data_IF_690868003374
#
_entry.id   IF_690868003374
#
_cell.length_a   1.000
_cell.length_b   1.000
_cell.length_c   1.000
_cell.angle_alpha   90.00
_cell.angle_beta   90.00
_cell.angle_gamma   90.00
#
_symmetry.space_group_name_H-M   'P 1'
#
loop_
_entity.id
_entity.type
_entity.pdbx_description
1 polymer ?
#
# COMPACT_ATOMS: atom_id res chain seq x y z
N UNK A 1 3.18 3.99 -15.51
CA UNK A 1 4.17 4.47 -14.73
C UNK A 1 5.77 3.60 -15.35
N UNK A 2 5.59 2.57 -14.88
CA UNK A 2 6.92 1.33 -15.43
C UNK A 2 7.08 1.52 -16.53
N UNK A 3 6.07 1.12 -17.60
CA UNK A 3 5.76 1.26 -19.34
C UNK A 3 6.46 2.56 -19.37
N UNK A 4 6.42 3.40 -19.19
CA UNK A 4 6.37 5.32 -19.11
C UNK A 4 7.91 5.39 -18.82
N UNK A 5 8.52 4.61 -18.04
CA UNK A 5 9.68 4.97 -17.24
C UNK A 5 10.24 5.97 -16.80
N UNK A 6 8.94 6.11 -16.04
CA UNK A 6 8.22 7.01 -14.49
C UNK A 6 9.03 6.70 -12.99
N UNK A 7 9.00 5.05 -13.15
CA UNK A 7 9.16 4.41 -12.12
C UNK A 7 10.24 3.15 -12.32
N UNK A 8 10.91 2.73 -11.77
CA UNK A 8 11.86 1.12 -12.12
C UNK A 8 10.77 0.16 -11.80
N UNK A 9 9.83 -0.06 -10.42
CA UNK A 9 9.34 -1.32 -10.20
C UNK A 9 7.74 -0.39 -9.92
N UNK A 10 6.33 -1.07 -9.71
CA UNK A 10 5.74 -0.44 -9.66
C UNK A 10 4.30 -2.21 -8.55
N UNK A 11 3.64 -2.06 -7.46
CA UNK A 11 2.82 -2.76 -7.55
C UNK A 11 1.68 -2.88 -8.24
N UNK A 12 1.67 -4.14 -8.77
CA UNK A 12 0.28 -4.44 -10.11
C UNK A 12 -0.44 -5.52 -9.63
N UNK A 13 -1.56 -5.65 -9.73
CA UNK A 13 -2.58 -6.62 -10.32
C UNK A 13 -1.83 -8.00 -10.79
N UNK A 14 -1.64 -8.93 -11.51
CA UNK A 14 -1.58 -10.02 -11.96
C UNK A 14 -2.01 -9.95 -13.14
N UNK A 15 -3.40 -9.75 -13.18
CA UNK A 15 -4.34 -9.90 -14.39
C UNK A 15 -3.69 -8.39 -15.06
N UNK A 16 -3.40 -7.72 -14.56
CA UNK A 16 -2.86 -6.01 -15.39
C UNK A 16 -1.53 -6.62 -15.53
N UNK A 17 -0.61 -7.33 -15.21
CA UNK A 17 0.94 -7.30 -15.61
C UNK A 17 1.00 -8.31 -16.95
N UNK A 18 -0.16 -9.10 -16.79
CA UNK A 18 0.08 -10.40 -18.16
C UNK A 18 -0.73 -9.17 -19.06
N UNK A 19 -1.51 -8.71 -18.77
CA UNK A 19 -1.99 -7.89 -19.77
C UNK A 19 -0.88 -6.48 -20.59
N UNK A 20 -0.28 -6.03 -19.88
CA UNK A 20 0.85 -5.27 -20.43
C UNK A 20 2.09 -6.04 -20.80
N UNK A 21 2.24 -6.94 -20.27
CA UNK A 21 3.33 -7.95 -20.78
C UNK A 21 3.29 -8.20 -22.47
N UNK A 22 1.79 -8.19 -22.93
CA UNK A 22 1.83 -8.34 -24.42
C UNK A 22 2.17 -6.90 -24.98
N UNK A 23 2.05 -5.60 -24.41
CA UNK A 23 1.97 -4.69 -24.81
C UNK A 23 3.74 -4.56 -24.65
N UNK A 24 4.10 -4.57 -23.49
CA UNK A 24 5.82 -4.04 -23.38
C UNK A 24 6.09 -5.59 -22.84
N UNK A 25 6.79 -5.87 -23.77
CA UNK A 25 7.72 -7.44 -23.63
C UNK A 25 9.00 -7.08 -22.54
N UNK A 26 9.45 -5.93 -22.37
CA UNK A 26 10.62 -5.66 -21.47
C UNK A 26 10.12 -5.22 -19.98
N UNK A 27 9.02 -5.48 -20.01
CA UNK A 27 8.25 -5.32 -18.59
C UNK A 27 8.58 -6.70 -17.95
N UNK A 28 9.00 -6.74 -16.69
CA UNK A 28 9.17 -8.22 -15.88
C UNK A 28 7.88 -7.80 -14.94
N UNK A 29 7.22 -9.42 -14.21
CA UNK A 29 6.47 -9.27 -13.26
C UNK A 29 7.08 -10.35 -12.08
N UNK A 30 6.84 -9.88 -10.91
CA UNK A 30 7.51 -11.12 -10.21
C UNK A 30 6.73 -10.97 -8.85
N UNK A 31 5.83 -12.14 -8.35
CA UNK A 31 5.16 -11.95 -7.43
C UNK A 31 6.40 -12.35 -6.12
N UNK A 32 5.74 -11.74 -5.20
CA UNK A 32 6.78 -11.23 -3.85
C UNK A 32 6.55 -12.62 -2.67
N UNK A 33 7.70 -13.00 -1.67
CA UNK A 33 6.66 -14.01 -1.06
C UNK A 33 5.76 -14.20 0.10
N UNK A 34 5.15 -13.19 -0.10
CA UNK A 34 4.07 -12.71 0.47
C UNK A 34 2.81 -11.96 0.19
N UNK A 35 2.55 -12.23 -1.44
CA UNK A 35 1.86 -11.95 -2.06
C UNK A 35 0.11 -11.80 -2.00
N UNK A 36 -0.61 -11.55 -1.23
CA UNK A 36 -2.25 -11.64 -1.27
C UNK A 36 -2.74 -11.99 -2.56
N UNK A 37 -3.51 -12.81 -1.83
CA UNK A 37 -4.50 -13.15 -3.03
C UNK A 37 -5.84 -12.14 -2.76
N UNK A 38 -6.06 -11.48 -3.84
CA UNK A 38 -7.42 -10.81 -3.93
C UNK A 38 -8.53 -11.11 -4.11
N UNK A 39 -9.76 -11.71 -3.55
CA UNK A 39 -10.93 -12.43 -3.73
C UNK A 39 -12.02 -11.22 -4.51
N UNK A 40 -12.25 -11.70 -5.67
CA UNK A 40 -12.68 -11.19 -6.46
C UNK A 40 -14.56 -11.03 -6.09
N UNK A 41 -15.09 -10.32 -5.30
CA UNK A 41 -17.12 -10.29 -5.43
C UNK A 41 -17.57 -9.81 -6.10
N UNK A 42 -18.91 -10.26 -6.30
CA UNK A 42 -20.06 -10.14 -7.07
C UNK A 42 -21.27 -10.31 -6.51
N UNK A 43 -21.69 -9.36 -6.40
CA UNK A 43 -23.27 -9.18 -5.15
C UNK A 43 -24.11 -8.02 -6.06
N UNK A 44 -25.55 -8.95 -5.67
CA UNK A 44 -26.81 -7.65 -6.24
C UNK A 44 -27.07 -6.47 -4.77
N UNK A 45 -27.56 -5.89 -5.38
CA UNK A 45 -27.90 -4.97 -4.24
C UNK A 45 -29.48 -5.13 -3.94
N UNK A 46 -29.57 -4.50 -3.03
CA UNK A 46 -30.77 -4.76 -2.18
C UNK A 46 -31.66 -3.35 -2.65
N UNK A 47 -32.91 -3.77 -3.48
CA UNK A 47 -33.66 -2.28 -4.14
C UNK A 47 -35.69 -2.93 -3.87
N UNK A 48 -35.86 -1.77 -3.68
CA UNK A 48 -37.47 -1.85 -3.37
C UNK A 48 -37.82 -2.88 -3.99
N UNK A 49 -37.99 -2.42 -5.50
CA UNK A 49 -37.92 -3.76 -7.05
C UNK A 49 -36.71 -4.12 -7.41
N UNK A 50 -36.88 -5.82 -7.22
CA UNK A 50 -35.52 -6.21 -7.40
C UNK A 50 -35.54 -6.40 -9.01
N UNK A 51 -34.72 -6.41 -9.37
CA UNK A 51 -34.36 -6.59 -11.17
C UNK A 51 -34.18 -7.72 -11.06
N UNK A 52 -35.32 -9.17 -11.82
CA UNK A 52 -34.51 -10.48 -11.80
C UNK A 52 -32.66 -10.75 -12.47
N UNK A 53 -32.80 -9.89 -13.37
CA UNK A 53 -31.49 -10.36 -14.59
C UNK A 53 -30.50 -10.21 -13.75
N UNK A 54 -30.31 -9.36 -12.61
CA UNK A 54 -29.45 -8.98 -11.50
C UNK A 54 -29.09 -10.45 -11.18
N UNK A 55 -29.50 -11.47 -10.80
CA UNK A 55 -29.39 -12.50 -10.14
C UNK A 55 -29.06 -13.71 -11.30
N UNK A 56 -29.58 -13.63 -12.68
CA UNK A 56 -29.32 -14.37 -13.34
C UNK A 56 -28.03 -14.28 -14.19
N UNK A 57 -27.83 -12.77 -13.76
CA UNK A 57 -26.28 -12.10 -14.79
C UNK A 57 -25.25 -12.74 -13.29
N UNK A 58 -25.53 -12.79 -11.69
CA UNK A 58 -24.68 -13.49 -10.65
C UNK A 58 -23.94 -15.01 -11.37
N UNK A 59 -25.39 -15.63 -11.04
CA UNK A 59 -25.71 -17.41 -11.89
C UNK A 59 -24.45 -17.26 -13.23
N UNK A 60 -24.87 -16.21 -14.18
CA UNK A 60 -24.30 -16.62 -15.31
C UNK A 60 -22.40 -16.68 -15.28
N UNK A 61 -22.08 -15.50 -14.26
CA UNK A 61 -20.75 -15.19 -14.09
C UNK A 61 -20.32 -16.35 -12.78
N UNK A 62 -21.10 -16.86 -12.16
CA UNK A 62 -20.64 -17.79 -11.21
C UNK A 62 -20.67 -19.63 -11.96
N UNK A 63 -21.68 -19.74 -12.92
CA UNK A 63 -21.99 -20.51 -13.74
C UNK A 63 -19.90 -21.20 -14.60
N UNK A 64 -19.99 -22.68 -14.48
CA UNK A 64 -19.11 -23.19 -14.93
C UNK A 64 -18.09 -22.75 -16.53
N UNK A 65 -19.07 -22.72 -17.47
CA UNK A 65 -18.93 -21.85 -18.68
C UNK A 65 -17.96 -20.64 -18.35
N UNK A 66 -18.54 -19.90 -17.36
CA UNK A 66 -17.86 -18.37 -17.53
C UNK A 66 -16.42 -18.70 -16.71
N UNK A 67 -16.74 -19.63 -15.64
CA UNK A 67 -15.37 -19.51 -14.56
C UNK A 67 -14.44 -20.15 -15.51
N UNK A 68 -14.33 -21.47 -16.35
CA UNK A 68 -13.23 -21.57 -17.25
C UNK A 68 -12.68 -21.15 -18.30
N UNK A 69 -13.44 -19.95 -18.37
CA UNK A 69 -12.94 -18.40 -19.63
C UNK A 69 -12.53 -17.68 -18.87
N UNK A 70 -12.31 -16.83 -17.73
CA UNK A 70 -12.17 -16.15 -16.97
C UNK A 70 -10.45 -15.43 -17.31
N UNK A 71 -9.74 -16.94 -16.94
CA UNK A 71 -8.06 -16.55 -17.39
C UNK A 71 -7.87 -15.75 -18.86
N UNK A 72 -8.54 -16.64 -19.80
CA UNK A 72 -8.41 -16.10 -20.85
C UNK A 72 -9.20 -14.85 -21.06
N UNK A 73 -9.44 -14.70 -20.64
CA UNK A 73 -10.79 -13.22 -20.97
C UNK A 73 -9.95 -12.06 -19.99
N UNK A 74 -9.98 -12.26 -18.98
CA UNK A 74 -9.71 -10.69 -18.06
C UNK A 74 -8.14 -11.29 -17.41
N UNK A 75 -7.71 -12.13 -17.66
CA UNK A 75 -6.54 -12.91 -16.40
C UNK A 75 -6.74 -13.10 -15.40
N UNK A 76 -8.09 -13.73 -14.59
CA UNK A 76 -8.59 -13.64 -13.46
C UNK A 76 -8.31 -15.62 -13.14
N UNK A 77 -8.22 -16.13 -12.37
CA UNK A 77 -8.43 -17.95 -11.36
C UNK A 77 -10.27 -17.39 -10.93
N UNK A 78 -10.49 -18.59 -11.40
CA UNK A 78 -11.50 -19.01 -11.47
C UNK A 78 -11.57 -19.23 -9.98
N UNK A 79 -13.13 -19.88 -8.90
CA UNK A 79 -13.39 -20.19 -7.61
C UNK A 79 -12.58 -20.71 -7.40
N UNK A 80 -12.31 -22.23 -8.04
CA UNK A 80 -11.55 -23.51 -7.36
C UNK A 80 -10.60 -23.85 -8.11
N UNK A 81 -9.83 -22.51 -8.65
CA UNK A 81 -8.27 -22.59 -9.17
C UNK A 81 -7.11 -23.02 -8.43
N UNK A 82 -6.83 -24.22 -8.02
CA UNK A 82 -5.68 -24.69 -7.74
C UNK A 82 -4.46 -24.04 -7.81
N UNK A 83 -4.23 -22.21 -7.29
CA UNK A 83 -2.60 -22.04 -7.66
C UNK A 83 -1.72 -22.43 -7.11
N UNK A 84 -0.74 -23.07 -7.75
CA UNK A 84 0.69 -23.89 -6.99
C UNK A 84 1.28 -22.19 -6.95
N UNK A 85 0.73 -21.95 -5.73
CA UNK A 85 1.97 -20.80 -4.94
C UNK A 85 2.65 -21.47 -3.85
N UNK A 86 3.71 -20.49 -3.36
CA UNK A 86 4.05 -20.44 -1.77
C UNK A 86 2.65 -20.03 -1.07
N UNK A 87 2.05 -20.91 -0.16
CA UNK A 87 1.31 -20.86 0.38
C UNK A 87 0.69 -19.02 1.48
N UNK A 88 -0.46 -18.55 0.75
CA UNK A 88 -0.66 -17.80 1.96
C UNK A 88 -0.97 -17.94 3.60
N UNK A 89 -0.05 -17.61 4.18
CA UNK A 89 0.24 -18.01 5.28
C UNK A 89 -1.21 -18.13 6.39
N UNK A 90 -2.20 -17.11 6.16
CA UNK A 90 -3.31 -17.22 6.07
C UNK A 90 -5.11 -16.79 5.39
N UNK A 91 -5.89 -17.33 5.51
CA UNK A 91 -7.34 -16.83 4.60
C UNK A 91 -7.43 -15.05 5.23
N UNK A 92 -8.07 -14.53 4.21
CA UNK A 92 -8.33 -13.29 4.37
C UNK A 92 -9.52 -12.76 4.92
N UNK A 93 -8.88 -12.64 6.75
CA UNK A 93 -9.82 -11.89 7.81
C UNK A 93 -10.73 -10.73 7.37
N UNK A 94 -11.87 -11.18 6.49
CA UNK A 94 -12.87 -9.97 6.10
C UNK A 94 -13.18 -8.99 7.20
N UNK A 95 -13.75 -9.47 8.48
CA UNK A 95 -14.21 -8.64 9.34
C UNK A 95 -12.58 -7.78 10.18
N UNK A 96 -11.63 -8.58 9.81
CA UNK A 96 -10.39 -7.82 10.31
C UNK A 96 -10.32 -6.06 9.48
N UNK A 97 -10.29 -6.90 7.80
CA UNK A 97 -10.17 -6.14 6.80
C UNK A 97 -11.01 -4.50 7.08
N UNK A 98 -12.47 -4.77 7.17
CA UNK A 98 -13.73 -3.68 7.31
C UNK A 98 -13.34 -2.57 8.77
N UNK A 99 -12.84 -3.80 9.64
CA UNK A 99 -12.39 -3.01 11.03
C UNK A 99 -11.11 -1.98 10.94
N UNK A 100 -10.17 -2.24 9.87
CA UNK A 100 -9.08 -1.82 9.67
C UNK A 100 -9.04 -0.76 8.26
N UNK A 101 -10.20 -1.03 7.61
CA UNK A 101 -10.46 0.17 6.35
C UNK A 101 -10.06 1.38 6.67
N UNK A 102 -11.10 1.98 7.64
CA UNK A 102 -10.79 3.43 8.25
C UNK A 102 -9.44 3.69 8.66
N UNK A 103 -9.11 3.08 9.28
CA UNK A 103 -7.96 3.22 9.94
C UNK A 103 -6.29 3.39 8.42
N UNK A 104 -6.54 2.32 7.98
CA UNK A 104 -5.94 2.30 6.84
C UNK A 104 -5.86 3.39 5.67
N UNK A 105 -7.35 3.98 5.25
CA UNK A 105 -7.44 5.25 4.71
C UNK A 105 -6.95 6.52 5.17
N UNK A 106 -6.88 6.53 6.73
CA UNK A 106 -6.73 7.79 7.64
C UNK A 106 -5.61 7.58 7.91
N UNK A 107 -4.74 6.84 7.98
CA UNK A 107 -3.13 6.56 8.19
C UNK A 107 -2.41 7.18 6.88
N UNK A 108 -3.20 6.41 5.76
CA UNK A 108 -2.66 6.97 4.77
C UNK A 108 -2.78 8.14 4.16
N UNK A 109 -3.98 9.06 4.29
CA UNK A 109 -4.27 10.07 4.21
C UNK A 109 -3.16 10.96 5.13
N UNK A 110 -3.02 10.78 6.71
CA UNK A 110 -2.41 11.57 7.37
C UNK A 110 -0.97 11.76 7.10
N UNK A 111 0.28 10.08 6.67
CA UNK A 111 0.98 9.92 6.38
C UNK A 111 1.69 10.37 5.32
N UNK A 112 1.31 9.53 3.74
CA UNK A 112 1.34 9.88 2.69
C UNK A 112 1.07 11.04 1.84
N UNK A 113 -0.61 11.63 1.92
CA UNK A 113 -1.18 12.19 0.63
C UNK A 113 -0.88 13.63 1.39
N UNK A 114 -0.96 14.50 2.71
CA UNK A 114 -0.39 15.26 3.43
C UNK A 114 0.79 15.50 3.48
N UNK A 115 1.76 14.26 3.55
CA UNK A 115 3.29 14.54 3.64
C UNK A 115 4.11 14.36 2.07
N UNK A 116 3.33 14.01 1.25
CA UNK A 116 4.27 13.67 -0.43
C UNK A 116 5.56 14.62 -0.43
N UNK A 117 5.27 15.72 -0.03
CA UNK A 117 6.43 17.14 -0.29
C UNK A 117 8.01 16.62 0.31
N UNK A 118 7.45 16.47 1.39
CA UNK A 118 8.30 16.34 2.99
C UNK A 118 8.71 14.68 2.30
N UNK A 119 7.98 13.77 2.27
CA UNK A 119 8.49 12.57 2.13
C UNK A 119 9.29 12.38 0.79
N UNK A 120 8.54 13.16 -0.47
CA UNK A 120 9.76 12.80 -1.49
C UNK A 120 11.01 13.97 -1.34
N UNK A 121 11.38 14.55 -0.59
CA UNK A 121 12.66 15.71 -0.40
C UNK A 121 13.62 14.74 0.28
N UNK A 122 12.67 13.67 1.89
CA UNK A 122 13.54 13.22 2.41
C UNK A 122 14.18 11.96 1.73
N UNK A 123 13.31 11.15 1.22
CA UNK A 123 13.74 10.34 0.28
C UNK A 123 14.88 10.26 -0.70
N UNK A 124 14.50 11.38 -1.74
CA UNK A 124 15.82 12.43 -2.64
C UNK A 124 16.95 12.31 -1.70
N UNK A 125 16.79 12.80 -0.64
CA UNK A 125 18.67 13.21 -0.37
C UNK A 125 18.91 11.97 0.97
N UNK A 126 17.67 10.66 0.93
CA UNK A 126 18.37 9.73 1.49
C UNK A 126 19.24 8.95 0.44
N UNK A 127 18.44 8.74 -1.07
CA UNK A 127 19.09 8.42 -1.86
C UNK A 127 20.45 9.09 -2.59
N UNK A 128 20.76 10.31 -2.18
CA UNK A 128 22.21 10.84 -2.70
C UNK A 128 22.85 10.76 -1.44
N UNK A 129 22.78 10.23 -0.77
CA UNK A 129 24.01 9.40 0.59
C UNK A 129 23.96 8.51 0.76
N UNK A 130 23.00 7.61 -0.12
CA UNK A 130 23.23 6.24 -0.48
C UNK A 130 24.32 5.84 -1.11
N UNK A 131 24.20 6.89 -2.34
CA UNK A 131 25.86 7.32 -3.14
C UNK A 131 27.61 7.02 -2.62
N UNK A 132 27.54 7.44 -1.70
CA UNK A 132 28.27 8.24 -0.38
C UNK A 132 28.20 6.61 0.26
N UNK A 133 27.66 5.45 0.85
CA UNK A 133 27.19 4.38 1.86
C UNK A 133 28.88 4.48 2.07
N UNK A 134 29.74 3.66 1.35
CA UNK A 134 31.13 3.34 1.47
C UNK A 134 31.96 4.35 2.52
N UNK A 135 31.81 5.64 2.43
CA UNK A 135 32.62 7.31 2.71
C UNK A 135 32.12 7.08 3.78
N UNK A 136 31.11 6.89 4.79
CA UNK A 136 30.51 7.79 6.09
C UNK A 136 31.20 7.05 6.50
N UNK A 137 31.52 8.03 7.62
CA UNK A 137 32.07 7.53 9.61
C UNK A 137 31.01 6.68 9.86
N UNK A 138 31.51 6.34 11.22
CA UNK A 138 30.62 5.27 11.65
C UNK A 138 29.29 6.40 12.88
N UNK A 139 29.91 7.63 12.66
CA UNK A 139 28.96 8.71 13.30
C UNK A 139 27.67 9.29 12.30
N UNK A 140 28.18 9.09 10.97
CA UNK A 140 27.52 9.68 9.87
C UNK A 140 26.55 8.39 9.13
N UNK A 141 27.08 7.41 9.67
CA UNK A 141 26.05 6.10 9.40
C UNK A 141 24.74 6.15 10.33
N UNK A 142 25.45 6.20 11.48
CA UNK A 142 24.22 6.43 12.71
C UNK A 142 23.07 7.67 12.42
N UNK A 143 23.79 8.29 12.20
CA UNK A 143 22.89 9.76 11.37
C UNK A 143 21.84 9.33 10.44
N UNK A 144 22.54 8.54 9.30
CA UNK A 144 21.89 8.09 7.73
C UNK A 144 20.77 6.93 8.41
N UNK A 145 20.95 5.85 9.13
CA UNK A 145 20.09 4.76 10.07
C UNK A 145 19.05 5.73 10.29
N UNK A 146 18.89 6.61 11.27
CA UNK A 146 18.24 7.34 12.17
C UNK A 146 17.48 8.41 11.56
N UNK A 147 17.64 8.99 10.10
CA UNK A 147 17.24 9.67 9.51
C UNK A 147 16.01 8.76 8.27
N UNK A 148 16.72 7.96 8.19
CA UNK A 148 16.11 6.49 7.15
C UNK A 148 14.70 6.04 8.07
N UNK A 149 14.92 5.67 9.46
CA UNK A 149 14.00 5.59 10.45
C UNK A 149 12.71 6.05 10.16
N UNK A 150 13.25 7.57 10.50
CA UNK A 150 12.26 8.26 10.84
C UNK A 150 11.72 8.73 9.94
N UNK A 151 11.81 8.53 8.02
CA UNK A 151 11.50 8.98 7.05
C UNK A 151 10.38 7.91 6.80
N UNK A 152 10.49 6.47 7.36
CA UNK A 152 9.87 5.15 7.23
C UNK A 152 8.80 4.75 8.28
N UNK A 153 8.64 5.40 9.57
CA UNK A 153 8.26 4.71 11.02
C UNK A 153 6.98 5.98 10.73
N UNK A 154 5.83 5.41 10.52
CA UNK A 154 4.49 5.53 10.96
C UNK A 154 4.52 6.09 12.28
N UNK A 155 3.32 6.66 12.44
CA UNK A 155 2.76 7.37 13.59
C UNK A 155 2.02 6.27 14.62
N UNK A 156 2.03 5.16 14.71
CA UNK A 156 1.34 4.05 15.43
C UNK A 156 2.23 2.51 15.19
N UNK A 157 2.09 1.97 16.00
CA UNK A 157 3.08 0.67 15.93
C UNK A 157 1.84 -0.40 15.84
N UNK A 158 2.15 -1.40 15.15
CA UNK A 158 1.42 -2.76 15.27
C UNK A 158 0.51 -3.13 16.56
N UNK A 159 1.68 -2.44 17.54
CA UNK A 159 1.12 -3.22 18.89
C UNK A 159 -0.54 -2.31 19.50
N UNK A 160 -0.28 -0.70 18.86
CA UNK A 160 -1.39 0.07 18.89
C UNK A 160 -2.63 -0.45 17.89
N UNK A 161 -2.55 -1.09 17.20
CA UNK A 161 -3.69 -1.61 16.27
C UNK A 161 -4.07 -2.81 17.06
N UNK A 162 -3.45 -3.61 17.98
CA UNK A 162 -3.84 -4.94 18.08
C UNK A 162 -4.52 -4.94 19.16
N UNK A 163 -4.68 -3.83 20.07
CA UNK A 163 -5.34 -3.30 21.62
C UNK A 163 -6.86 -2.84 21.10
N UNK A 164 -7.21 -2.39 20.18
CA UNK A 164 -8.40 -2.01 19.49
C UNK A 164 -8.59 -0.57 19.66
N UNK A 165 -7.02 0.28 20.31
CA UNK A 165 -7.34 1.70 20.29
C UNK A 165 -7.40 2.75 19.23
N UNK A 166 -7.74 1.92 18.03
CA UNK A 166 -8.84 2.76 17.21
C UNK A 166 -9.86 2.41 16.51
N UNK A 167 -10.79 1.73 17.39
CA UNK A 167 -12.08 1.46 17.02
C UNK A 167 -12.89 2.19 17.06
N UNK A 168 -12.54 3.64 17.58
CA UNK A 168 -13.93 5.06 17.61
C UNK A 168 -13.52 5.93 16.49
N UNK A 169 -12.71 5.42 15.40
CA UNK A 169 -12.18 6.10 14.37
C UNK A 169 -13.96 6.17 13.59
N UNK A 170 -14.23 7.11 13.20
CA UNK A 170 -15.40 7.57 12.41
C UNK A 170 -15.23 8.45 11.00
N UNK A 171 -15.86 8.10 10.15
CA UNK A 171 -15.92 8.82 9.07
C UNK A 171 -16.76 10.36 9.12
N UNK A 172 -17.31 10.25 10.05
CA UNK A 172 -18.14 11.68 10.22
C UNK A 172 -16.92 13.15 10.37
N UNK A 173 -16.67 13.82 9.97
CA UNK A 173 -16.17 14.95 9.84
C UNK A 173 -16.32 15.64 11.30
N UNK A 174 -17.60 15.92 11.70
CA UNK A 174 -17.65 16.13 13.31
C UNK A 174 -17.50 15.63 14.25
N UNK A 175 -16.92 14.03 14.04
CA UNK A 175 -16.28 13.71 14.93
C UNK A 175 -14.91 13.94 15.81
N UNK A 176 -14.74 15.20 16.75
CA UNK A 176 -13.73 15.46 17.08
C UNK A 176 -12.59 15.31 17.70
N UNK A 177 -12.81 13.57 18.31
CA UNK A 177 -11.40 12.87 19.14
C UNK A 177 -11.04 12.41 17.64
N UNK A 178 -11.62 11.86 16.16
CA UNK A 178 -11.18 11.18 15.20
C UNK A 178 -10.14 11.97 14.52
N UNK A 179 -11.16 13.79 14.55
CA UNK A 179 -10.22 14.85 14.03
C UNK A 179 -8.65 15.20 14.76
N UNK A 180 -9.17 14.86 16.21
CA UNK A 180 -7.39 15.39 17.13
C UNK A 180 -6.93 14.57 16.74
N UNK A 181 -7.18 12.93 16.73
CA UNK A 181 -6.00 11.74 16.43
C UNK A 181 -5.39 11.93 14.78
N UNK A 182 -6.31 12.55 14.08
CA UNK A 182 -5.80 12.79 12.73
C UNK A 182 -4.51 13.73 12.43
N UNK A 183 -5.11 14.94 13.40
CA UNK A 183 -4.26 15.85 13.52
C UNK A 183 -2.47 15.58 14.32
N UNK A 184 -3.14 14.72 15.64
CA UNK A 184 -1.48 14.05 15.77
C UNK A 184 -0.67 13.87 15.34
N UNK A 185 -1.47 12.26 14.41
CA UNK A 185 -0.68 11.30 13.47
C UNK A 185 -0.09 12.06 12.51
N UNK A 186 -0.66 13.17 11.77
CA UNK A 186 -0.16 14.12 10.69
C UNK A 186 1.20 15.10 11.50
N UNK A 187 1.18 15.64 12.33
CA UNK A 187 2.35 16.57 13.13
C UNK A 187 3.02 15.28 13.33
N UNK A 188 2.97 14.26 14.08
CA UNK A 188 4.50 13.25 13.89
C UNK A 188 5.00 12.95 12.66
N UNK A 189 4.08 12.41 11.95
CA UNK A 189 4.62 12.31 10.54
C UNK A 189 5.71 13.48 10.10
N UNK A 190 5.00 14.67 9.84
CA UNK A 190 5.61 15.94 9.48
C UNK A 190 6.65 15.85 10.46
N UNK A 191 6.99 16.08 11.61
CA UNK A 191 7.93 16.58 12.38
C UNK A 191 9.63 15.37 12.00
N UNK A 192 8.86 13.88 12.09
CA UNK A 192 9.61 12.83 11.84
C UNK A 192 10.46 13.24 10.38
N UNK A 193 9.61 13.44 9.29
CA UNK A 193 9.57 13.96 8.07
C UNK A 193 11.13 15.16 7.86
N UNK A 194 10.73 16.70 9.06
CA UNK A 194 11.60 17.73 9.00
C UNK A 194 12.83 17.34 9.71
N UNK A 195 12.90 16.81 10.75
CA UNK A 195 14.20 15.92 11.29
C UNK A 195 14.96 14.96 10.59
N UNK A 196 13.83 14.19 10.01
CA UNK A 196 15.09 13.32 8.78
C UNK A 196 15.79 14.22 7.42
N UNK A 197 15.09 15.20 6.96
CA UNK A 197 15.72 16.15 6.06
C UNK A 197 16.49 16.95 6.80
N UNK A 198 16.52 17.47 7.79
CA UNK A 198 17.30 18.09 8.75
C UNK A 198 18.82 17.35 8.72
N UNK A 199 18.67 16.27 9.03
CA UNK A 199 19.79 15.60 9.52
C UNK A 199 20.54 14.57 8.54
N UNK A 200 19.71 14.91 6.86
CA UNK A 200 20.23 14.31 6.21
C UNK A 200 20.96 15.24 4.98
N UNK A 201 20.82 16.36 5.65
CA UNK A 201 21.22 17.61 4.40
C UNK A 201 22.35 17.68 5.57
N UNK A 202 22.53 17.82 6.73
CA UNK A 202 24.14 17.52 7.39
C UNK A 202 25.47 16.60 6.79
N UNK A 203 24.88 15.15 6.70
CA UNK A 203 25.51 14.53 6.44
C UNK A 203 26.12 14.84 4.81
N UNK A 204 25.34 15.40 4.07
CA UNK A 204 25.45 15.66 2.88
C UNK A 204 26.50 16.54 2.61
N UNK A 205 26.21 17.76 3.79
CA UNK A 205 27.03 18.78 3.85
C UNK A 205 28.48 18.30 4.19
N UNK A 206 28.30 17.68 5.39
CA UNK A 206 30.01 16.94 5.58
C UNK A 206 30.60 16.20 4.66
N UNK A 207 29.63 15.87 3.50
CA UNK A 207 31.02 14.63 2.57
C UNK A 207 30.96 15.40 1.43
N UNK A 208 30.30 17.04 1.15
CA UNK A 208 30.93 18.03 0.13
C UNK A 208 32.21 18.90 0.43
N UNK A 209 32.62 18.66 1.78
CA UNK A 209 33.46 19.65 2.60
C UNK A 209 34.88 19.09 2.62
#
# INVERSE_FOLDING_TARGET
MVSQGVAGVGPVLDSFAFEYQKQFPFIEFHYQKNTPRLPSFIAGIKHPTPNKYALEFIDYVLSESTQTKLKSLINKYAINDKMIRPELPEPLKLSLMKQRDLLVKYLFDQTISFQLTNLNQAWQLLHNIDKYQHQLTLSQQKSYQKAKQLASTPPISEQDVDTGSFAYLSSSRQDTLTQKTLTQWRDTMHNNLLESIAISQKVLSQLRG
#
